data_IF_022034976700
#
_entry.id   IF_022034976700
#
_cell.length_a   1.000
_cell.length_b   1.000
_cell.length_c   1.000
_cell.angle_alpha   90.00
_cell.angle_beta   90.00
_cell.angle_gamma   90.00
#
_symmetry.space_group_name_H-M   'P 1'
#
loop_
_entity.id
_entity.type
_entity.pdbx_description
1 polymer ?
#
# COMPACT_ATOMS: atom_id res chain seq x y z
N UNK A 1 -57.71 -59.15 22.94
CA UNK A 1 -55.81 -59.61 23.35
C UNK A 1 -55.54 -58.91 21.72
N UNK A 2 -54.68 -57.91 21.54
CA UNK A 2 -53.71 -58.03 20.77
C UNK A 2 -54.47 -57.17 19.69
N UNK A 3 -53.66 -56.51 19.33
CA UNK A 3 -53.51 -55.81 17.42
C UNK A 3 -53.82 -54.35 17.51
N UNK A 4 -53.32 -53.16 17.89
CA UNK A 4 -53.12 -51.88 17.77
C UNK A 4 -52.67 -51.78 16.52
N UNK A 5 -53.28 -51.93 15.04
CA UNK A 5 -52.30 -51.24 13.74
C UNK A 5 -53.49 -50.23 12.79
N UNK A 6 -52.89 -49.31 12.63
CA UNK A 6 -53.94 -48.80 11.44
C UNK A 6 -55.14 -47.67 11.38
N UNK A 7 -55.12 -46.37 12.26
CA UNK A 7 -55.74 -45.77 11.91
C UNK A 7 -55.16 -43.91 12.18
N UNK A 8 -54.38 -43.18 10.74
CA UNK A 8 -55.19 -42.55 10.27
C UNK A 8 -55.19 -40.77 10.68
N UNK A 9 -54.29 -40.29 9.86
CA UNK A 9 -54.58 -38.84 9.86
C UNK A 9 -52.84 -38.22 10.08
N UNK A 10 -52.54 -37.15 9.82
CA UNK A 10 -53.14 -36.06 9.06
C UNK A 10 -52.22 -35.79 8.06
N UNK A 11 -52.62 -34.59 6.88
CA UNK A 11 -52.30 -34.76 5.14
C UNK A 11 -51.49 -33.44 6.45
N UNK A 12 -50.17 -32.95 5.89
CA UNK A 12 -49.51 -31.29 5.61
C UNK A 12 -49.14 -30.84 4.11
N UNK A 13 -49.47 -30.26 3.09
CA UNK A 13 -49.70 -29.57 2.25
C UNK A 13 -49.18 -27.94 2.36
N UNK A 14 -48.71 -27.30 1.40
CA UNK A 14 -47.37 -27.30 0.86
C UNK A 14 -46.65 -25.71 1.18
N UNK A 15 -45.67 -25.96 0.64
CA UNK A 15 -45.41 -24.26 0.11
C UNK A 15 -43.58 -24.06 0.01
N UNK A 16 -43.18 -23.72 -0.98
CA UNK A 16 -41.44 -22.87 -1.10
C UNK A 16 -40.88 -24.45 -1.59
N UNK A 17 -40.30 -23.45 -3.15
CA UNK A 17 -39.19 -23.49 -3.92
C UNK A 17 -38.31 -22.89 -3.02
N UNK A 18 -36.93 -23.25 -2.90
CA UNK A 18 -36.30 -22.04 -4.07
C UNK A 18 -34.46 -23.05 -3.83
N UNK A 19 -34.19 -22.99 -5.59
CA UNK A 19 -32.81 -23.77 -5.77
C UNK A 19 -31.88 -23.29 -5.00
N UNK A 20 -30.77 -24.35 -4.80
CA UNK A 20 -29.55 -23.97 -4.00
C UNK A 20 -28.72 -24.05 -5.74
N UNK A 21 -28.74 -22.99 -6.21
CA UNK A 21 -27.54 -22.08 -7.23
C UNK A 21 -26.50 -22.07 -5.92
N UNK A 22 -25.07 -22.59 -6.16
CA UNK A 22 -23.95 -21.84 -6.28
C UNK A 22 -23.14 -21.00 -6.60
N UNK A 23 -22.92 -19.76 -5.73
CA UNK A 23 -22.15 -18.39 -6.50
C UNK A 23 -21.75 -18.12 -5.19
N UNK A 24 -20.51 -17.33 -5.32
CA UNK A 24 -19.59 -16.21 -5.15
C UNK A 24 -19.25 -16.10 -3.29
N UNK A 25 -18.21 -15.86 -3.51
CA UNK A 25 -17.55 -14.82 -2.84
C UNK A 25 -16.91 -15.11 -0.66
N UNK A 26 -15.45 -14.78 -1.29
CA UNK A 26 -15.29 -14.39 0.72
C UNK A 26 -14.35 -14.75 1.26
N UNK A 27 -12.64 -15.03 0.62
CA UNK A 27 -11.99 -15.53 2.13
C UNK A 27 -11.64 -13.88 2.60
N UNK A 28 -12.09 -13.77 3.60
CA UNK A 28 -12.28 -13.03 4.89
C UNK A 28 -10.54 -13.47 5.56
N UNK A 29 -9.42 -12.92 5.23
CA UNK A 29 -8.43 -13.24 6.81
C UNK A 29 -7.72 -11.75 6.06
N UNK A 30 -7.74 -10.88 7.12
CA UNK A 30 -6.98 -10.86 8.52
C UNK A 30 -5.59 -10.49 8.86
N UNK A 31 -5.37 -8.97 8.23
CA UNK A 31 -4.74 -8.35 9.55
C UNK A 31 -5.17 -6.89 10.03
N UNK A 32 -4.72 -6.82 11.48
CA UNK A 32 -5.51 -5.89 12.19
C UNK A 32 -4.59 -4.17 11.82
N UNK A 33 -5.30 -3.40 11.48
CA UNK A 33 -4.68 -1.87 10.72
C UNK A 33 -3.79 -1.62 12.31
N UNK A 34 -2.48 -1.85 12.53
CA UNK A 34 -1.53 -1.99 13.76
C UNK A 34 -0.98 -0.28 13.35
N UNK A 35 -1.99 0.32 13.75
CA UNK A 35 -1.55 2.00 13.86
C UNK A 35 -0.10 1.80 14.91
N UNK A 36 1.09 1.83 13.50
CA UNK A 36 2.42 2.23 14.06
C UNK A 36 2.56 3.85 13.81
N UNK A 37 2.25 4.23 15.01
CA UNK A 37 2.65 5.83 15.64
C UNK A 37 4.41 5.72 15.00
N UNK A 38 5.08 5.92 14.13
CA UNK A 38 6.33 6.51 13.71
C UNK A 38 6.29 7.85 13.86
N UNK A 39 6.79 8.94 14.57
CA UNK A 39 7.51 10.26 15.01
C UNK A 39 7.63 10.83 13.35
N UNK A 40 6.39 11.43 12.74
CA UNK A 40 7.07 12.35 12.02
C UNK A 40 5.89 13.88 12.20
N UNK A 41 6.73 15.03 11.95
CA UNK A 41 6.55 16.03 12.08
C UNK A 41 5.18 16.46 11.02
N UNK A 42 3.82 16.50 11.48
CA UNK A 42 2.75 16.91 10.97
C UNK A 42 2.08 16.51 9.55
N UNK A 43 1.10 15.75 9.28
CA UNK A 43 0.30 15.57 8.40
C UNK A 43 0.87 16.95 7.54
N UNK A 44 1.75 16.33 6.18
CA UNK A 44 2.34 17.19 5.04
C UNK A 44 2.05 16.63 3.64
N UNK A 45 1.81 17.41 2.61
CA UNK A 45 1.84 16.86 1.24
C UNK A 45 3.19 16.42 0.60
N UNK A 46 4.16 16.45 1.30
CA UNK A 46 5.85 16.53 0.90
C UNK A 46 5.96 15.22 1.38
N UNK A 47 6.29 14.20 0.87
CA UNK A 47 6.93 13.20 1.28
C UNK A 47 8.12 12.71 0.88
N UNK A 48 9.49 12.26 1.77
CA UNK A 48 10.46 12.11 1.73
C UNK A 48 10.54 10.44 1.59
N UNK A 49 11.47 9.89 0.51
CA UNK A 49 11.45 8.24 0.79
C UNK A 49 12.66 8.55 0.32
N UNK A 50 13.73 7.61 1.77
CA UNK A 50 14.98 7.33 1.47
C UNK A 50 14.99 5.39 1.80
N UNK A 51 16.52 4.73 1.34
CA UNK A 51 16.99 3.80 1.67
C UNK A 51 15.79 2.92 0.79
N UNK A 52 15.43 3.45 -0.57
CA UNK A 52 14.75 2.75 -1.33
C UNK A 52 15.56 2.33 -2.66
N UNK A 53 16.75 2.68 -2.97
CA UNK A 53 17.30 2.29 -4.15
C UNK A 53 18.82 2.06 -3.90
N UNK A 54 19.23 1.04 -4.39
CA UNK A 54 20.38 0.68 -3.85
C UNK A 54 21.63 0.56 -4.52
N UNK A 55 23.50 0.76 -4.14
CA UNK A 55 24.19 0.96 -4.95
C UNK A 55 23.76 1.29 -6.49
N UNK A 56 23.83 -0.53 -6.62
CA UNK A 56 23.92 -0.79 -8.03
C UNK A 56 22.44 -0.29 -8.54
N UNK A 57 21.85 0.02 -8.53
CA UNK A 57 20.49 0.93 -9.58
C UNK A 57 20.64 2.15 -9.60
N UNK A 58 21.57 2.90 -8.49
CA UNK A 58 21.71 4.21 -8.54
C UNK A 58 23.78 4.51 -9.50
N UNK A 59 24.31 3.19 -9.85
CA UNK A 59 24.95 3.39 -10.58
C UNK A 59 25.00 3.03 -12.14
N UNK A 60 23.70 3.12 -12.41
CA UNK A 60 23.00 2.17 -13.98
C UNK A 60 21.96 3.37 -13.95
N UNK A 61 21.93 4.03 -15.35
CA UNK A 61 21.11 4.97 -16.14
C UNK A 61 19.55 4.43 -15.81
N UNK A 62 19.93 2.94 -16.60
CA UNK A 62 18.62 2.09 -17.04
C UNK A 62 18.05 1.79 -15.71
N UNK A 63 18.70 1.14 -14.56
CA UNK A 63 17.86 0.76 -13.26
C UNK A 63 17.70 1.68 -12.13
N UNK A 64 18.13 2.88 -12.42
CA UNK A 64 17.50 4.18 -11.56
C UNK A 64 16.30 4.53 -12.63
N UNK A 65 16.20 4.54 -13.87
CA UNK A 65 15.03 4.72 -14.49
C UNK A 65 13.80 4.32 -14.07
N UNK A 66 14.10 2.50 -14.39
CA UNK A 66 13.18 1.67 -13.95
C UNK A 66 12.74 1.93 -12.16
N UNK A 67 13.48 1.71 -11.50
CA UNK A 67 13.34 1.74 -10.17
C UNK A 67 12.19 3.09 -9.83
N UNK A 68 12.44 4.10 -10.59
CA UNK A 68 11.88 5.59 -10.27
C UNK A 68 10.54 5.89 -11.04
N UNK A 69 10.47 5.11 -11.89
CA UNK A 69 8.81 4.85 -12.74
C UNK A 69 8.51 3.38 -11.77
N UNK A 70 8.75 2.86 -11.25
CA UNK A 70 8.39 2.14 -10.33
C UNK A 70 7.72 2.81 -8.84
N UNK A 71 8.57 3.40 -8.17
CA UNK A 71 8.15 4.45 -7.16
C UNK A 71 7.11 5.23 -7.40
N UNK A 72 7.39 6.11 -8.80
CA UNK A 72 6.17 6.54 -9.01
C UNK A 72 5.05 6.14 -9.47
N UNK A 73 4.94 5.40 -10.28
CA UNK A 73 3.53 4.52 -10.56
C UNK A 73 2.95 3.98 -8.95
N UNK A 74 3.73 3.52 -8.21
CA UNK A 74 3.54 3.31 -6.81
C UNK A 74 2.94 4.32 -5.69
N UNK A 75 3.06 5.55 -5.97
CA UNK A 75 3.11 6.54 -5.59
C UNK A 75 1.78 6.92 -6.09
N UNK A 76 1.28 6.99 -7.09
CA UNK A 76 0.19 7.04 -7.97
C UNK A 76 -1.10 6.66 -7.62
N UNK A 77 -1.01 5.55 -6.91
CA UNK A 77 -1.83 4.69 -6.71
C UNK A 77 -2.34 4.74 -5.38
N UNK A 78 -1.85 5.66 -4.49
CA UNK A 78 -2.54 6.57 -3.31
C UNK A 78 -2.87 7.68 -4.08
N UNK A 79 -2.42 8.74 -4.40
CA UNK A 79 -3.17 9.72 -5.01
C UNK A 79 -2.73 10.40 -6.04
N UNK A 80 -3.29 11.59 -6.18
CA UNK A 80 -2.34 12.28 -7.23
C UNK A 80 -0.56 13.05 -6.67
N UNK A 81 0.04 13.10 -7.71
CA UNK A 81 1.45 13.61 -7.25
C UNK A 81 1.38 14.87 -8.08
N UNK A 82 1.77 15.78 -7.61
CA UNK A 82 2.55 17.43 -8.10
C UNK A 82 3.31 17.18 -8.33
N UNK A 83 4.42 16.73 -8.05
CA UNK A 83 6.13 16.67 -8.32
C UNK A 83 6.44 15.68 -7.60
N UNK A 84 7.81 14.95 -8.62
CA UNK A 84 8.31 13.76 -8.09
C UNK A 84 9.95 14.37 -8.57
N UNK A 85 11.10 14.26 -7.45
CA UNK A 85 12.29 14.71 -7.55
C UNK A 85 12.98 13.53 -7.10
N UNK A 86 14.31 12.55 -7.80
CA UNK A 86 14.72 12.25 -7.27
C UNK A 86 16.36 12.28 -7.41
N UNK A 87 17.14 13.06 -6.72
CA UNK A 87 18.43 14.00 -6.76
C UNK A 87 19.71 12.19 -7.31
N UNK A 88 20.29 12.22 -8.11
CA UNK A 88 21.23 11.25 -8.80
C UNK A 88 22.33 12.12 -8.43
N UNK A 89 23.49 11.81 -6.95
CA UNK A 89 24.33 12.30 -6.81
C UNK A 89 25.28 12.27 -7.49
N UNK A 90 25.47 11.72 -8.68
CA UNK A 90 26.47 11.68 -10.08
C UNK A 90 26.08 12.84 -10.27
N UNK A 91 25.61 14.28 -10.41
CA UNK A 91 25.88 15.02 -10.19
C UNK A 91 26.49 16.30 -9.44
N UNK A 92 27.09 15.75 -8.40
CA UNK A 92 27.66 16.80 -7.39
C UNK A 92 28.80 16.19 -7.06
N UNK A 93 29.94 16.36 -7.86
CA UNK A 93 31.30 16.42 -7.41
C UNK A 93 31.07 16.85 -6.27
N UNK A 94 31.75 16.19 -4.90
CA UNK A 94 32.20 17.42 -3.69
C UNK A 94 31.28 16.86 -2.29
N UNK A 95 29.53 16.46 -2.76
CA UNK A 95 29.05 16.12 -1.45
C UNK A 95 29.40 14.58 -1.11
N UNK A 96 29.01 14.33 0.43
CA UNK A 96 29.29 13.41 0.84
C UNK A 96 28.09 12.32 0.27
N UNK A 97 28.63 11.06 0.06
CA UNK A 97 27.33 9.84 -0.58
C UNK A 97 26.07 9.54 0.57
N UNK A 98 25.84 10.24 1.35
CA UNK A 98 24.87 10.30 2.31
C UNK A 98 23.71 10.56 1.91
N UNK A 99 23.49 11.49 0.63
CA UNK A 99 22.17 11.86 0.59
C UNK A 99 21.35 11.46 -0.89
N UNK A 100 22.24 10.27 -1.47
CA UNK A 100 22.00 9.80 -2.53
C UNK A 100 20.62 8.89 -2.44
N UNK A 101 19.46 8.77 -3.24
CA UNK A 101 18.55 7.70 -3.08
C UNK A 101 17.55 8.08 -2.32
N UNK A 102 17.61 9.59 -1.96
CA UNK A 102 15.97 10.24 -1.52
C UNK A 102 15.36 10.46 -2.48
N UNK A 103 14.45 10.39 -2.32
CA UNK A 103 13.23 10.47 -2.99
C UNK A 103 12.04 11.67 -2.84
N UNK A 104 11.76 12.12 -3.07
CA UNK A 104 10.91 13.77 -2.92
C UNK A 104 9.64 13.68 -3.79
N UNK A 105 8.64 13.76 -2.95
CA UNK A 105 7.25 13.23 -3.86
C UNK A 105 5.99 14.14 -2.78
N UNK A 106 5.63 15.26 -3.64
CA UNK A 106 4.86 16.10 -3.27
C UNK A 106 3.38 15.59 -4.04
N UNK A 107 2.88 16.03 -3.23
CA UNK A 107 1.18 15.25 -3.37
C UNK A 107 0.43 16.62 -3.02
N UNK A 108 -0.87 16.42 -4.31
CA UNK A 108 -1.95 17.41 -3.86
C UNK A 108 -2.78 17.12 -2.80
N UNK A 109 -2.73 16.22 -1.95
CA UNK A 109 -3.46 16.33 -0.74
C UNK A 109 -2.48 15.80 0.50
N UNK A 110 -2.58 16.26 1.34
CA UNK A 110 -2.34 15.98 2.83
C UNK A 110 -2.51 14.54 3.28
N UNK A 111 -3.53 13.93 2.72
CA UNK A 111 -4.66 12.48 2.75
C UNK A 111 -4.32 11.18 2.41
N UNK A 112 -3.54 12.11 0.99
CA UNK A 112 -2.67 10.68 -0.05
C UNK A 112 -1.37 11.00 0.10
N UNK A 113 -0.86 11.68 0.63
CA UNK A 113 0.50 11.43 1.28
C UNK A 113 0.82 10.49 2.67
N UNK A 114 -0.46 10.80 3.43
CA UNK A 114 -0.63 10.30 4.63
C UNK A 114 -0.13 8.97 4.21
N UNK A 115 -1.94 7.90 3.59
CA UNK A 115 -1.79 6.83 3.50
C UNK A 115 -0.60 6.02 2.65
N UNK A 116 0.23 7.12 1.52
CA UNK A 116 1.14 6.35 0.91
C UNK A 116 2.49 6.32 1.76
N UNK A 117 3.22 7.08 2.74
CA UNK A 117 3.46 7.06 4.38
C UNK A 117 3.31 5.42 4.67
N UNK A 118 2.16 5.71 5.69
CA UNK A 118 1.72 4.36 5.72
C UNK A 118 2.14 3.02 5.30
N UNK A 119 1.91 3.25 3.72
CA UNK A 119 1.66 1.79 3.17
C UNK A 119 3.53 1.45 2.94
N UNK A 120 4.00 2.44 2.32
CA UNK A 120 5.35 2.36 2.20
C UNK A 120 6.76 2.24 3.00
N UNK A 121 5.96 3.07 3.98
CA UNK A 121 7.33 2.75 5.45
C UNK A 121 7.05 1.61 5.87
N UNK A 122 8.46 0.86 5.80
CA UNK A 122 9.02 -0.27 6.32
C UNK A 122 8.71 -1.33 5.33
N UNK A 123 8.12 -0.68 3.73
CA UNK A 123 8.41 -1.84 2.54
C UNK A 123 9.78 -2.56 2.19
N UNK A 124 9.99 -3.67 2.03
CA UNK A 124 11.62 -3.71 1.79
C UNK A 124 11.49 -3.69 -0.07
N UNK A 125 12.39 -2.70 -0.36
CA UNK A 125 12.21 -3.01 -2.03
C UNK A 125 13.98 -3.12 -2.16
N UNK A 126 14.30 -4.24 -3.14
CA UNK A 126 15.57 -4.55 -3.14
C UNK A 126 16.55 -5.04 -2.17
N UNK A 127 15.72 -5.32 -1.00
CA UNK A 127 16.55 -5.96 0.56
C UNK A 127 16.85 -4.95 0.82
N UNK A 128 16.07 -3.62 0.82
CA UNK A 128 16.45 -2.14 2.21
C UNK A 128 14.87 -2.30 2.38
N UNK A 129 14.74 -1.65 3.86
CA UNK A 129 13.80 -1.16 4.17
C UNK A 129 13.93 0.84 3.78
N UNK A 130 12.68 0.43 3.48
CA UNK A 130 12.23 1.76 3.04
C UNK A 130 11.65 2.70 4.36
N UNK A 131 12.37 3.78 4.48
CA UNK A 131 11.90 4.63 5.07
C UNK A 131 11.31 5.73 4.57
N UNK A 132 10.16 6.41 4.48
CA UNK A 132 8.94 7.49 4.19
C UNK A 132 8.95 8.01 5.34
N UNK A 133 9.04 9.38 4.91
CA UNK A 133 8.81 10.52 6.08
C UNK A 133 8.19 11.73 5.86
N UNK A 134 7.39 12.31 6.56
CA UNK A 134 6.89 13.89 5.97
C UNK A 134 8.08 14.99 6.15
N UNK A 135 7.59 15.83 4.95
CA UNK A 135 8.96 16.54 5.09
C UNK A 135 7.68 18.68 4.83
N UNK A 136 8.48 19.04 5.26
CA UNK A 136 7.84 20.40 5.11
C UNK A 136 7.62 21.13 4.08
N UNK A 137 6.77 21.75 3.26
CA UNK A 137 6.65 22.37 1.80
C UNK A 137 8.15 23.18 1.48
N UNK A 138 8.78 23.90 2.53
CA UNK A 138 9.94 24.46 2.26
C UNK A 138 11.34 23.74 1.80
N UNK A 139 10.92 22.45 1.33
CA UNK A 139 11.58 21.71 0.70
C UNK A 139 11.56 22.18 -1.17
N UNK A 140 10.66 22.17 -1.38
CA UNK A 140 10.15 22.62 -2.78
C UNK A 140 10.75 24.31 -2.60
#
# INVERSE_FOLDING_TARGET
>A
VTGCSACAGRVVPPDSADACKQGSEGAASQVPPSSSSTAATGPSKVVCLTNLLSEKALASDVEFAECVHDIRAECEQFGRVEAFVVPRERALEGRPASDVGKCFIVYEDVSSATRAVESLHNRQFDGLTVQATFVSESWV
#
